data_IF_699201007065
#
_entry.id   IF_699201007065
#
_cell.length_a   1.000
_cell.length_b   1.000
_cell.length_c   1.000
_cell.angle_alpha   90.00
_cell.angle_beta   90.00
_cell.angle_gamma   90.00
#
_symmetry.space_group_name_H-M   'P 1'
#
loop_
_entity.id
_entity.type
_entity.pdbx_description
1 polymer ?
#
# COMPACT_ATOMS: atom_id res chain seq x y z
N UNK A 1 -8.60 -3.35 -2.41
CA UNK A 1 -7.45 -3.25 -2.79
C UNK A 1 -6.40 -3.17 -2.98
N UNK A 2 -5.12 -2.34 -2.25
CA UNK A 2 -4.11 -1.77 -3.50
C UNK A 2 -2.95 -3.27 -2.76
N UNK A 3 -2.58 -3.40 -4.32
CA UNK A 3 -1.61 -4.18 -4.46
C UNK A 3 -0.29 -3.57 -4.57
N UNK A 4 0.67 -4.17 -3.50
CA UNK A 4 2.03 -2.84 -3.37
C UNK A 4 2.90 -4.25 -2.61
N UNK A 5 4.22 -4.01 -2.22
CA UNK A 5 5.28 -4.61 -1.11
C UNK A 5 4.83 -4.17 0.13
N UNK A 6 4.51 -4.81 1.15
CA UNK A 6 4.51 -4.39 2.59
C UNK A 6 5.83 -4.69 2.68
N UNK A 7 6.82 -4.22 3.94
CA UNK A 7 7.45 -4.75 4.39
C UNK A 7 7.37 -4.27 5.82
N UNK A 8 7.36 -5.20 6.92
CA UNK A 8 7.51 -5.32 8.32
C UNK A 8 8.30 -5.11 9.35
N UNK A 9 8.55 -4.29 9.96
CA UNK A 9 9.78 -4.20 11.17
C UNK A 9 9.10 -4.77 12.74
N UNK A 10 10.40 -5.25 13.30
CA UNK A 10 10.38 -5.42 14.52
C UNK A 10 9.46 -4.61 15.45
N UNK A 11 9.81 -3.21 15.85
CA UNK A 11 9.73 -1.99 16.46
C UNK A 11 9.32 -0.90 15.34
N UNK A 12 8.61 0.07 16.30
CA UNK A 12 8.43 1.34 15.12
C UNK A 12 7.74 2.09 16.30
N UNK A 13 7.26 3.75 15.88
CA UNK A 13 7.04 4.59 16.76
C UNK A 13 6.84 5.67 15.36
N UNK A 14 5.78 6.25 15.98
CA UNK A 14 5.47 7.71 15.18
C UNK A 14 3.99 7.09 14.54
N UNK A 15 3.64 8.10 13.70
CA UNK A 15 2.14 8.19 13.20
C UNK A 15 2.12 7.49 11.63
N UNK A 16 1.25 7.65 10.94
CA UNK A 16 1.31 7.09 9.07
C UNK A 16 1.59 8.45 8.72
N UNK A 17 2.57 8.11 7.53
CA UNK A 17 3.34 9.39 6.79
C UNK A 17 3.72 8.63 5.64
N UNK A 18 3.72 9.49 4.36
CA UNK A 18 4.17 9.19 3.07
C UNK A 18 5.15 10.32 2.40
N UNK A 19 6.01 9.75 1.48
CA UNK A 19 7.52 10.42 0.81
C UNK A 19 7.74 9.15 -0.24
N UNK A 20 8.87 9.84 -0.57
CA UNK A 20 9.64 8.95 -1.58
C UNK A 20 10.71 8.70 -0.90
N UNK A 21 11.54 6.93 -0.69
CA UNK A 21 12.14 6.17 -0.56
C UNK A 21 13.42 6.42 -0.86
N UNK A 22 14.55 6.43 -0.27
CA UNK A 22 15.68 7.44 -0.37
C UNK A 22 16.55 6.19 0.50
N UNK A 23 17.66 5.83 -0.15
CA UNK A 23 18.48 4.39 0.52
C UNK A 23 19.46 5.63 0.98
N UNK A 24 19.85 5.64 1.89
CA UNK A 24 21.33 6.72 2.17
C UNK A 24 22.31 5.71 3.50
N UNK A 25 22.47 4.27 3.76
CA UNK A 25 23.46 3.95 4.16
C UNK A 25 23.51 2.50 3.90
N UNK A 26 24.57 1.78 3.72
CA UNK A 26 24.37 0.30 3.76
C UNK A 26 23.64 -0.65 4.62
N UNK A 27 23.90 -1.51 4.73
CA UNK A 27 23.27 -2.86 5.88
C UNK A 27 24.16 -2.47 6.81
N UNK A 28 24.92 -2.60 6.88
CA UNK A 28 26.20 -2.39 8.39
C UNK A 28 26.83 -1.29 8.57
N UNK A 29 26.13 -0.23 8.04
CA UNK A 29 26.52 1.20 8.29
C UNK A 29 25.87 1.86 9.10
N UNK A 30 26.03 2.97 10.05
CA UNK A 30 25.61 3.69 10.92
C UNK A 30 24.79 4.66 10.22
N UNK A 31 23.59 5.22 10.88
CA UNK A 31 23.11 6.48 10.21
C UNK A 31 23.62 7.41 11.03
N UNK A 32 24.17 7.93 10.47
CA UNK A 32 25.02 9.68 11.03
C UNK A 32 24.34 10.52 10.70
N UNK A 33 24.65 11.97 11.61
CA UNK A 33 23.79 13.51 10.93
C UNK A 33 24.29 13.63 9.38
N UNK A 34 25.81 13.31 9.31
CA UNK A 34 26.64 13.87 7.95
C UNK A 34 26.00 13.18 6.69
N UNK A 35 25.16 12.17 6.70
CA UNK A 35 24.04 11.58 5.72
C UNK A 35 23.03 11.88 5.61
N UNK A 36 22.43 12.52 6.38
CA UNK A 36 21.17 13.37 6.33
C UNK A 36 20.91 14.68 5.99
N UNK A 37 21.16 15.16 4.46
CA UNK A 37 21.52 16.10 4.12
C UNK A 37 20.08 16.97 3.55
N UNK A 38 19.99 17.54 2.77
CA UNK A 38 19.07 18.97 2.47
C UNK A 38 17.77 17.80 1.28
N UNK A 39 18.77 16.40 0.93
CA UNK A 39 17.79 15.82 0.12
C UNK A 39 16.94 14.82 0.27
N UNK A 40 17.05 14.96 1.35
CA UNK A 40 16.47 13.96 2.61
C UNK A 40 15.13 14.65 3.05
N UNK A 41 14.81 15.95 2.66
CA UNK A 41 13.56 16.68 3.09
C UNK A 41 12.11 16.38 2.81
N UNK A 42 11.55 15.52 2.91
CA UNK A 42 10.14 15.15 2.37
C UNK A 42 10.21 13.85 2.33
N UNK A 43 11.54 12.89 2.26
CA UNK A 43 11.66 11.75 2.08
C UNK A 43 11.49 10.70 2.93
N UNK A 44 11.17 9.32 2.91
CA UNK A 44 11.40 8.18 3.79
C UNK A 44 13.20 7.87 3.83
N UNK A 45 14.07 7.78 4.57
CA UNK A 45 15.28 7.50 4.48
C UNK A 45 15.53 6.08 4.90
N UNK A 46 16.11 5.03 4.31
CA UNK A 46 16.41 3.67 4.81
C UNK A 46 17.73 3.43 4.45
N UNK A 47 18.03 2.43 5.24
CA UNK A 47 19.55 2.24 5.68
C UNK A 47 20.27 1.51 6.79
N UNK A 48 20.99 1.77 7.35
CA UNK A 48 22.27 0.76 8.12
C UNK A 48 21.87 0.00 9.15
N UNK A 49 22.77 -0.04 10.07
CA UNK A 49 22.33 -1.06 11.37
C UNK A 49 22.23 -0.58 12.21
N UNK A 50 22.53 0.74 12.93
CA UNK A 50 22.22 1.68 14.07
C UNK A 50 21.77 3.34 13.58
N UNK A 51 20.60 3.41 14.43
CA UNK A 51 20.43 4.99 14.47
C UNK A 51 20.73 5.37 16.00
N UNK A 52 21.41 7.06 15.85
CA UNK A 52 21.89 7.53 17.39
C UNK A 52 20.43 8.88 17.23
N UNK A 53 20.64 9.06 18.60
CA UNK A 53 19.76 10.33 18.99
C UNK A 53 20.27 12.04 18.23
N UNK A 54 21.79 12.07 17.80
CA UNK A 54 22.06 12.59 16.90
C UNK A 54 21.54 12.93 15.50
N UNK A 55 21.35 11.90 14.94
CA UNK A 55 20.73 11.47 13.40
C UNK A 55 19.38 11.81 13.51
N UNK A 56 18.85 11.24 14.57
CA UNK A 56 17.26 11.30 14.24
C UNK A 56 17.13 12.91 14.42
N UNK A 57 17.75 13.93 15.90
CA UNK A 57 17.56 15.10 15.78
C UNK A 57 17.97 16.11 14.64
N UNK A 58 18.71 15.42 13.74
CA UNK A 58 19.21 15.83 12.40
C UNK A 58 18.00 15.96 11.36
N UNK A 59 17.60 14.16 11.89
CA UNK A 59 16.51 13.89 10.38
C UNK A 59 15.00 15.14 10.97
N UNK A 60 14.82 15.49 12.26
CA UNK A 60 13.64 16.28 12.50
C UNK A 60 13.43 17.55 11.71
N UNK A 61 15.23 17.99 11.79
CA UNK A 61 15.66 19.45 11.53
C UNK A 61 15.47 19.45 9.87
N UNK A 62 15.64 18.50 9.46
CA UNK A 62 15.85 18.70 7.95
C UNK A 62 14.46 17.90 7.24
N UNK A 63 13.51 17.90 8.33
CA UNK A 63 12.24 17.51 7.57
C UNK A 63 12.25 16.41 6.97
N UNK A 64 13.07 15.12 7.26
CA UNK A 64 12.64 14.05 6.88
C UNK A 64 11.01 13.39 7.41
N UNK A 65 10.57 12.34 6.85
CA UNK A 65 8.73 12.00 7.06
C UNK A 65 9.25 10.93 7.97
N UNK A 66 10.10 9.72 7.21
CA UNK A 66 10.18 8.47 7.70
C UNK A 66 11.75 7.93 8.17
N UNK A 67 12.33 7.19 9.18
CA UNK A 67 13.42 6.53 9.11
C UNK A 67 13.15 5.06 8.87
N UNK A 68 13.62 4.33 7.96
CA UNK A 68 14.07 2.87 8.30
C UNK A 68 15.42 2.12 8.07
N UNK A 69 15.24 1.41 9.27
CA UNK A 69 16.91 1.00 10.04
C UNK A 69 16.88 -0.08 10.65
N UNK A 70 17.87 -0.90 10.48
CA UNK A 70 18.14 -2.08 11.55
C UNK A 70 18.25 -2.25 12.88
N UNK A 71 18.59 -1.49 13.29
CA UNK A 71 18.47 -1.07 14.79
C UNK A 71 18.80 0.51 15.47
N UNK A 72 17.94 0.25 16.91
CA UNK A 72 17.83 1.45 17.47
C UNK A 72 18.46 1.50 19.23
N UNK A 73 18.49 2.52 19.41
CA UNK A 73 19.14 2.42 20.83
C UNK A 73 18.00 2.24 21.70
N UNK A 74 17.81 1.37 22.63
CA UNK A 74 16.57 1.18 23.29
C UNK A 74 16.28 2.77 24.26
N UNK A 75 16.89 3.12 25.03
CA UNK A 75 16.84 4.34 25.49
C UNK A 75 16.19 5.28 24.58
N UNK A 76 17.02 5.67 23.32
CA UNK A 76 16.23 6.54 22.57
C UNK A 76 15.17 6.33 22.40
N UNK A 77 14.94 4.93 21.61
CA UNK A 77 13.30 4.81 21.65
C UNK A 77 12.35 5.15 22.39
N UNK A 78 12.81 4.89 23.65
CA UNK A 78 11.72 4.89 24.68
C UNK A 78 11.72 6.86 24.85
N UNK A 79 12.51 7.37 25.27
CA UNK A 79 12.68 8.79 25.56
C UNK A 79 12.16 9.64 23.99
N UNK A 80 11.70 8.40 22.87
CA UNK A 80 10.98 9.49 21.20
C UNK A 80 9.53 9.28 21.56
N UNK A 81 9.13 8.42 22.77
CA UNK A 81 7.53 8.50 23.74
C UNK A 81 6.74 7.48 22.31
N UNK A 82 6.81 6.27 22.54
CA UNK A 82 6.05 4.88 22.08
C UNK A 82 4.87 5.61 21.32
N UNK A 83 3.74 6.60 22.22
CA UNK A 83 2.63 7.25 21.31
C UNK A 83 2.69 8.48 21.06
N UNK A 84 3.61 8.90 21.72
CA UNK A 84 3.31 10.60 20.90
C UNK A 84 4.19 10.68 19.38
N UNK A 85 3.44 11.49 18.12
CA UNK A 85 4.24 12.08 17.76
C UNK A 85 4.88 13.21 17.35
N UNK A 86 6.22 12.70 17.25
CA UNK A 86 7.71 13.73 17.60
C UNK A 86 8.21 13.82 16.11
N UNK A 87 6.84 14.38 14.75
CA UNK A 87 7.02 15.21 13.82
C UNK A 87 7.92 13.60 12.97
N UNK A 88 8.32 12.65 13.35
CA UNK A 88 9.14 11.47 12.48
C UNK A 88 8.72 10.40 13.10
N UNK A 89 8.23 9.20 11.57
CA UNK A 89 8.22 8.24 12.03
C UNK A 89 8.93 6.97 11.44
N UNK A 90 9.47 5.93 12.87
CA UNK A 90 10.32 5.09 12.78
C UNK A 90 10.05 3.89 12.74
N UNK A 91 10.66 3.04 11.56
CA UNK A 91 10.44 1.62 12.14
C UNK A 91 11.51 1.08 11.63
N UNK A 92 11.92 -0.11 12.69
CA UNK A 92 13.10 -0.62 12.71
C UNK A 92 12.78 -2.32 12.54
N UNK A 93 13.80 -2.40 11.63
CA UNK A 93 13.85 -3.76 11.19
C UNK A 93 14.01 -4.86 11.82
N UNK A 94 15.03 -4.74 12.49
CA UNK A 94 15.25 -5.95 13.19
C UNK A 94 15.26 -6.13 14.73
N UNK A 95 15.96 -4.96 15.58
CA UNK A 95 15.58 -4.66 16.62
C UNK A 95 16.27 -3.69 17.48
N UNK A 96 16.49 -3.78 18.56
CA UNK A 96 17.07 -2.90 19.45
C UNK A 96 18.73 -3.35 19.17
N UNK A 97 19.33 -2.25 19.44
CA UNK A 97 21.20 -2.25 19.20
C UNK A 97 21.70 -2.16 18.12
N UNK A 98 22.54 -2.54 18.09
CA UNK A 98 24.00 -2.13 16.38
C UNK A 98 23.28 -3.16 15.57
N UNK A 99 22.35 -4.16 14.71
CA UNK A 99 21.91 -4.83 14.56
C UNK A 99 21.97 -4.38 12.80
N UNK A 100 22.43 -5.36 11.69
CA UNK A 100 22.58 -4.70 10.14
C UNK A 100 21.09 -5.05 9.80
N UNK A 101 20.72 -4.31 8.77
CA UNK A 101 19.30 -4.61 8.19
C UNK A 101 19.53 -5.90 7.38
N UNK A 102 18.65 -6.89 7.27
CA UNK A 102 18.87 -7.88 6.76
C UNK A 102 18.59 -8.08 5.17
N UNK A 103 19.84 -9.03 4.41
CA UNK A 103 19.90 -8.61 3.19
C UNK A 103 18.83 -8.56 2.25
N UNK A 104 18.15 -9.55 2.45
CA UNK A 104 16.04 -9.28 1.44
C UNK A 104 15.88 -8.52 1.97
N UNK A 105 15.59 -7.72 3.05
CA UNK A 105 14.87 -6.66 3.46
C UNK A 105 15.90 -5.43 2.49
N UNK A 106 17.19 -5.42 2.86
CA UNK A 106 17.35 -4.34 1.86
C UNK A 106 17.30 -4.32 0.62
N UNK A 107 17.73 -5.56 0.14
CA UNK A 107 17.19 -6.00 -1.72
C UNK A 107 16.04 -5.74 -1.63
N UNK A 108 14.84 -5.86 -1.38
CA UNK A 108 13.95 -5.13 -1.56
C UNK A 108 14.00 -3.30 -1.64
N UNK A 109 14.16 -3.21 -0.48
CA UNK A 109 14.49 -1.44 -0.32
C UNK A 109 14.87 -0.78 -2.06
N UNK A 110 15.98 -1.52 -2.44
CA UNK A 110 16.89 -1.10 -3.36
C UNK A 110 15.84 -1.33 -4.73
N UNK A 111 14.58 -2.29 -4.56
CA UNK A 111 13.80 -2.03 -5.89
C UNK A 111 12.86 -1.15 -5.63
N UNK A 112 12.66 -0.98 -4.21
CA UNK A 112 12.15 0.66 -3.81
C UNK A 112 12.67 1.61 -3.97
N UNK A 113 13.48 2.06 -4.27
CA UNK A 113 14.36 3.51 -3.98
C UNK A 113 13.50 4.22 -5.19
N UNK A 114 13.33 5.73 -4.53
CA UNK A 114 13.00 6.54 -5.51
C UNK A 114 11.71 6.51 -5.98
N UNK A 115 10.74 5.56 -4.87
CA UNK A 115 9.41 5.21 -5.04
C UNK A 115 8.57 5.64 -3.98
N UNK A 116 7.04 6.37 -4.30
CA UNK A 116 6.59 6.88 -3.72
C UNK A 116 6.39 5.65 -2.07
N UNK A 117 6.12 5.98 -1.05
CA UNK A 117 5.71 4.62 0.12
C UNK A 117 4.91 5.63 0.93
N UNK A 118 4.06 4.46 2.06
CA UNK A 118 3.74 4.85 3.06
C UNK A 118 4.34 4.34 4.29
N UNK A 119 4.65 4.91 5.22
CA UNK A 119 5.13 4.34 6.60
C UNK A 119 4.39 4.56 7.57
N UNK A 120 4.33 3.76 8.76
CA UNK A 120 3.41 3.96 9.82
C UNK A 120 4.10 3.12 10.91
N UNK A 121 4.57 3.89 11.88
CA UNK A 121 5.37 3.60 12.66
C UNK A 121 4.29 2.60 13.91
N UNK A 122 3.03 2.59 13.86
CA UNK A 122 2.30 1.95 14.77
C UNK A 122 2.43 0.62 14.60
N UNK A 123 1.78 0.80 13.35
CA UNK A 123 1.74 -1.12 12.19
C UNK A 123 3.34 -1.51 11.98
N UNK A 124 4.53 -0.94 12.17
CA UNK A 124 5.71 -1.19 11.88
C UNK A 124 5.87 -1.42 10.50
N UNK A 125 4.97 -0.75 9.60
CA UNK A 125 5.00 -1.17 8.40
C UNK A 125 5.76 0.37 7.34
N UNK A 126 5.79 -0.52 6.00
CA UNK A 126 6.24 0.33 5.25
C UNK A 126 5.30 -0.06 4.13
N UNK A 127 4.97 0.47 2.97
CA UNK A 127 4.37 -0.21 1.87
C UNK A 127 4.31 0.82 0.66
N UNK A 128 5.05 -0.30 0.22
CA UNK A 128 5.35 0.65 -1.64
C UNK A 128 4.15 -0.12 -2.77
N UNK A 129 3.25 1.10 -2.99
CA UNK A 129 2.19 0.58 -4.16
C UNK A 129 2.64 0.21 -4.88
N UNK A 130 2.35 -1.08 -5.96
CA UNK A 130 2.71 -1.49 -6.86
C UNK A 130 2.47 -0.29 -7.94
N UNK A 131 3.50 0.01 -8.82
CA UNK A 131 3.12 0.72 -10.41
C UNK A 131 2.56 0.34 -10.85
N UNK A 132 1.18 0.02 -11.26
CA UNK A 132 0.40 -0.32 -12.50
C UNK A 132 1.39 -0.01 -13.80
N UNK A 133 1.97 -1.39 -14.37
CA UNK A 133 2.36 -1.28 -15.81
C UNK A 133 0.80 -0.40 -16.56
N UNK A 134 1.71 0.54 -16.97
CA UNK A 134 0.59 1.22 -18.25
C UNK A 134 0.90 0.66 -19.08
N UNK A 135 0.07 -0.74 -19.23
CA UNK A 135 -0.02 -1.32 -21.21
C UNK A 135 -0.60 -0.31 -21.76
N UNK A 136 -0.36 -0.04 -22.75
CA UNK A 136 -1.09 1.01 -23.36
C UNK A 136 -1.81 2.07 -23.22
N UNK A 137 -1.31 3.30 -23.42
CA UNK A 137 -1.38 4.76 -23.25
C UNK A 137 -3.50 4.77 -23.89
N UNK A 138 -4.18 4.14 -23.05
CA UNK A 138 -5.59 4.28 -22.67
C UNK A 138 -6.21 5.21 -21.31
N UNK A 139 -6.64 6.69 -21.87
CA UNK A 139 -6.91 6.98 -20.53
C UNK A 139 -8.12 6.03 -19.83
N UNK A 140 -7.42 5.91 -18.30
CA UNK A 140 -7.88 4.96 -17.15
C UNK A 140 -9.24 5.84 -16.80
N UNK A 141 -9.85 6.42 -17.90
CA UNK A 141 -10.91 7.18 -17.79
C UNK A 141 -12.63 6.41 -18.47
N UNK A 142 -11.48 5.91 -19.50
CA UNK A 142 -13.01 4.80 -20.42
C UNK A 142 -13.08 3.44 -19.74
N UNK A 143 -12.08 2.94 -18.70
CA UNK A 143 -12.42 1.48 -18.41
C UNK A 143 -12.78 1.53 -17.10
N UNK A 144 -13.41 2.79 -16.72
CA UNK A 144 -13.93 3.03 -14.81
C UNK A 144 -15.47 2.71 -15.39
N UNK A 145 -16.00 3.01 -16.64
CA UNK A 145 -17.53 3.59 -16.86
C UNK A 145 -17.64 2.73 -18.25
N UNK A 146 -17.26 1.15 -18.54
CA UNK A 146 -17.53 0.78 -19.78
C UNK A 146 -18.95 0.03 -19.48
N UNK A 147 -19.79 0.52 -20.52
CA UNK A 147 -21.25 0.06 -20.18
C UNK A 147 -21.10 -1.52 -20.54
N UNK A 148 -21.93 -2.57 -19.65
CA UNK A 148 -22.35 -3.78 -19.44
C UNK A 148 -22.89 -4.31 -20.97
N UNK A 149 -22.10 -5.04 -21.73
CA UNK A 149 -23.02 -5.81 -22.38
C UNK A 149 -22.95 -7.53 -22.93
N UNK A 150 -23.62 -7.49 -23.12
CA UNK A 150 -24.15 -9.16 -23.64
C UNK A 150 -22.90 -10.04 -24.29
N UNK A 151 -21.91 -10.59 -23.69
CA UNK A 151 -21.23 -11.61 -23.58
C UNK A 151 -19.83 -10.99 -22.21
N UNK A 152 -20.23 -10.03 -22.46
CA UNK A 152 -19.03 -10.05 -20.88
C UNK A 152 -19.15 -10.90 -20.06
N UNK A 153 -17.90 -11.12 -19.35
CA UNK A 153 -17.37 -11.86 -18.45
C UNK A 153 -17.77 -10.88 -16.92
N UNK A 154 -18.39 -11.45 -16.36
CA UNK A 154 -18.71 -10.64 -15.05
C UNK A 154 -18.67 -11.50 -13.58
N UNK A 155 -18.16 -10.71 -12.48
CA UNK A 155 -18.27 -10.93 -10.82
C UNK A 155 -19.14 -10.94 -10.74
N UNK A 156 -20.52 -11.73 -10.08
CA UNK A 156 -21.52 -11.82 -9.23
C UNK A 156 -21.05 -11.94 -7.77
N UNK A 157 -21.12 -10.97 -6.99
CA UNK A 157 -21.02 -11.06 -5.22
C UNK A 157 -22.67 -11.10 -4.58
N UNK A 158 -22.24 -12.46 -3.98
CA UNK A 158 -23.35 -12.32 -3.49
C UNK A 158 -23.45 -12.19 -1.86
N UNK A 159 -24.23 -11.64 -1.15
CA UNK A 159 -24.36 -11.15 0.40
C UNK A 159 -23.52 -12.17 1.32
N UNK A 160 -23.76 -13.61 1.16
CA UNK A 160 -23.21 -14.22 1.98
C UNK A 160 -23.14 -16.00 1.57
N UNK A 161 -21.86 -15.52 0.33
CA UNK A 161 -20.90 -16.41 -0.04
C UNK A 161 -20.31 -15.98 -1.57
N UNK A 162 -19.36 -17.04 -2.17
CA UNK A 162 -18.66 -16.94 -2.98
C UNK A 162 -18.81 -16.48 -4.25
N UNK A 163 -17.53 -15.74 -4.48
CA UNK A 163 -17.43 -14.67 -5.51
C UNK A 163 -17.95 -15.47 -6.81
N UNK A 164 -18.76 -15.66 -8.07
CA UNK A 164 -19.49 -16.45 -8.93
C UNK A 164 -18.93 -15.51 -10.17
N UNK A 165 -18.06 -16.55 -10.79
CA UNK A 165 -17.59 -15.80 -12.20
C UNK A 165 -18.99 -16.66 -13.50
N UNK A 166 -19.36 -15.84 -14.55
CA UNK A 166 -20.65 -16.04 -15.37
C UNK A 166 -20.41 -15.26 -16.36
N UNK A 167 -21.01 -15.28 -17.42
CA UNK A 167 -21.54 -14.67 -18.75
C UNK A 167 -22.90 -14.00 -18.96
N UNK A 168 -22.77 -12.49 -19.54
CA UNK A 168 -23.51 -11.91 -19.06
C UNK A 168 -24.55 -12.40 -20.83
N UNK A 169 -26.11 -13.00 -20.67
CA UNK A 169 -26.80 -13.80 -21.71
C UNK A 169 -27.62 -12.49 -22.37
N UNK A 170 -28.36 -11.81 -21.39
CA UNK A 170 -29.09 -10.51 -21.41
C UNK A 170 -29.09 -9.38 -20.59
N UNK A 171 -29.36 -8.21 -21.27
CA UNK A 171 -29.64 -7.28 -20.18
C UNK A 171 -31.01 -6.75 -20.06
N UNK A 172 -31.69 -6.18 -19.61
CA UNK A 172 -33.19 -5.43 -19.69
C UNK A 172 -32.95 -4.18 -20.41
N UNK A 173 -33.72 -3.66 -21.78
CA UNK A 173 -33.89 -2.40 -22.23
C UNK A 173 -34.20 -1.57 -21.30
N UNK A 174 -35.35 -2.18 -20.32
CA UNK A 174 -35.74 -0.78 -19.03
C UNK A 174 -35.38 -0.84 -17.80
N UNK A 175 -35.50 0.10 -16.96
CA UNK A 175 -35.62 -0.16 -15.57
C UNK A 175 -36.35 -1.07 -15.43
N UNK A 176 -36.47 -1.66 -14.50
CA UNK A 176 -37.57 -2.59 -13.71
C UNK A 176 -37.31 -2.63 -12.18
N UNK A 177 -38.44 -2.47 -11.80
CA UNK A 177 -38.75 -2.20 -9.88
C UNK A 177 -38.34 -3.28 -9.57
N UNK A 178 -37.39 -3.20 -8.61
CA UNK A 178 -36.98 -4.54 -7.72
C UNK A 178 -37.81 -4.53 -6.94
N UNK A 179 -37.71 -5.90 -5.73
CA UNK A 179 -38.29 -5.72 -4.68
C UNK A 179 -38.25 -5.02 -3.62
N UNK A 180 -37.05 -3.93 -3.73
CA UNK A 180 -36.93 -2.84 -2.90
C UNK A 180 -37.42 -1.99 -3.10
N UNK A 181 -37.99 -1.27 -4.07
CA UNK A 181 -38.90 -0.45 -4.69
C UNK A 181 -37.91 0.85 -5.59
N UNK A 182 -36.55 0.04 -5.92
CA UNK A 182 -36.10 0.69 -6.23
C UNK A 182 -35.46 0.56 -8.16
N UNK A 183 -35.77 1.01 -9.19
CA UNK A 183 -35.34 1.07 -10.36
C UNK A 183 -34.21 0.68 -10.93
N UNK A 184 -34.08 -0.37 -11.45
CA UNK A 184 -32.51 -0.98 -12.01
C UNK A 184 -32.57 -1.97 -13.47
N UNK A 185 -31.48 -1.93 -13.88
CA UNK A 185 -31.42 -2.47 -15.29
C UNK A 185 -30.96 -4.09 -14.86
N UNK A 186 -31.36 -5.18 -15.09
CA UNK A 186 -31.35 -6.23 -14.59
C UNK A 186 -30.29 -6.89 -16.01
N UNK A 187 -29.46 -7.85 -15.69
CA UNK A 187 -28.55 -8.54 -16.52
C UNK A 187 -28.89 -9.90 -16.07
N UNK A 188 -29.04 -11.02 -17.33
CA UNK A 188 -29.08 -12.35 -16.82
C UNK A 188 -27.69 -12.79 -17.48
N UNK A 189 -27.23 -13.31 -15.94
CA UNK A 189 -25.79 -14.21 -16.07
C UNK A 189 -25.70 -15.77 -16.29
N UNK A 190 -25.55 -16.28 -17.02
CA UNK A 190 -24.98 -17.51 -16.91
C UNK A 190 -23.45 -18.01 -16.21
N UNK A 191 -23.81 -18.84 -15.59
CA UNK A 191 -22.58 -19.65 -14.96
C UNK A 191 -21.97 -20.98 -15.23
N UNK A 192 -20.84 -21.33 -14.88
CA UNK A 192 -20.09 -22.89 -15.82
C UNK A 192 -21.19 -23.38 -15.30
N UNK A 193 -21.72 -23.65 -13.92
CA UNK A 193 -22.58 -24.78 -13.46
C UNK A 193 -23.93 -25.24 -14.51
N UNK A 194 -24.45 -23.75 -15.29
CA UNK A 194 -25.27 -23.92 -15.86
C UNK A 194 -26.93 -23.39 -15.99
N UNK A 195 -26.12 -22.74 -14.29
CA UNK A 195 -27.35 -21.73 -13.43
C UNK A 195 -27.69 -20.40 -14.14
N UNK A 196 -28.69 -19.84 -14.18
CA UNK A 196 -28.98 -18.63 -14.60
C UNK A 196 -29.36 -17.85 -13.41
N UNK A 197 -28.80 -16.37 -13.05
CA UNK A 197 -29.13 -15.64 -12.37
C UNK A 197 -29.15 -14.22 -13.16
N UNK A 198 -30.63 -13.57 -12.18
CA UNK A 198 -30.88 -12.37 -12.72
C UNK A 198 -30.57 -11.48 -11.70
N UNK A 199 -29.78 -10.17 -12.00
CA UNK A 199 -28.90 -9.62 -10.93
C UNK A 199 -28.86 -7.90 -11.68
N UNK A 200 -28.95 -7.17 -10.95
CA UNK A 200 -28.53 -5.61 -10.94
C UNK A 200 -27.40 -5.47 -11.92
N UNK A 201 -27.27 -4.34 -13.18
CA UNK A 201 -26.38 -4.27 -13.31
C UNK A 201 -25.44 -3.64 -12.91
N UNK A 202 -26.20 -2.43 -12.04
CA UNK A 202 -25.07 -1.99 -10.28
C UNK A 202 -23.97 -2.95 -9.80
N UNK A 203 -24.48 -4.31 -9.59
CA UNK A 203 -23.62 -5.19 -9.30
C UNK A 203 -23.06 -5.86 -9.72
N UNK A 204 -22.83 -6.05 -10.69
CA UNK A 204 -21.88 -6.83 -11.48
C UNK A 204 -19.96 -6.17 -11.79
N UNK A 205 -19.16 -6.83 -11.41
CA UNK A 205 -17.94 -6.18 -12.23
C UNK A 205 -17.28 -6.64 -13.15
N UNK A 206 -17.13 -6.24 -13.95
CA UNK A 206 -16.89 -6.57 -15.59
C UNK A 206 -15.26 -6.60 -15.77
N UNK A 207 -14.76 -8.27 -15.99
CA UNK A 207 -13.55 -8.97 -16.20
C UNK A 207 -13.04 -9.09 -17.43
N UNK A 208 -13.56 -9.10 -18.09
CA UNK A 208 -13.15 -8.84 -19.77
C UNK A 208 -14.27 -9.19 -20.61
#
# INVERSE_FOLDING_TARGET
RTFGTEIKGATGLGKAREGIVKIIAKPNEFIIPQKIDASCQGRIVVGGSYLDRAAIEKALTVGVKGIVVGGINYKDFISLGVNSDVGITIVVTEGFGKVSMGKDVLEAFNKLNDKFAFINGLEKTIIVPAERKVVDNKPLQEELWRELNVGDVVRYFRPDAEELVGVVEEISENEIELESGLPAILATIKFLSGVRIKAPAANLEIIS
#
